data_IF_571637321172
#
_entry.id   IF_571637321172
#
_cell.length_a   1.000
_cell.length_b   1.000
_cell.length_c   1.000
_cell.angle_alpha   90.00
_cell.angle_beta   90.00
_cell.angle_gamma   90.00
#
_symmetry.space_group_name_H-M   'P 1'
#
loop_
_entity.id
_entity.type
_entity.pdbx_description
1 polymer ?
#
# COMPACT_ATOMS: atom_id res chain seq x y z
N UNK A 1 -13.17 20.60 -7.83
CA UNK A 1 -12.71 20.21 -8.47
C UNK A 1 -12.60 19.87 -9.37
N UNK A 2 -12.15 19.44 -10.42
CA UNK A 2 -12.24 18.58 -11.75
C UNK A 2 -12.28 17.73 -12.26
N UNK A 3 -13.05 16.39 -11.75
CA UNK A 3 -12.61 14.51 -11.80
C UNK A 3 -12.22 14.56 -13.52
N UNK A 4 -12.47 15.44 -14.29
CA UNK A 4 -12.29 14.99 -15.00
C UNK A 4 -11.02 14.86 -16.01
N UNK A 5 -10.23 15.13 -15.39
CA UNK A 5 -8.50 14.83 -15.70
C UNK A 5 -7.64 14.29 -14.82
N UNK A 6 -8.10 13.28 -13.46
CA UNK A 6 -7.36 12.98 -12.71
C UNK A 6 -6.90 11.50 -12.69
N UNK A 7 -6.47 10.72 -12.76
CA UNK A 7 -6.05 9.63 -13.08
C UNK A 7 -6.53 8.66 -12.10
N UNK A 8 -7.77 8.84 -11.55
CA UNK A 8 -8.96 7.79 -10.78
C UNK A 8 -8.81 5.89 -11.27
N UNK A 9 -8.52 6.18 -9.61
CA UNK A 9 -8.96 4.30 -9.72
C UNK A 9 -10.09 3.87 -10.66
N UNK A 10 -9.90 2.69 -10.90
CA UNK A 10 -11.04 1.88 -11.95
C UNK A 10 -12.45 1.50 -10.74
N UNK A 11 -11.94 0.77 -9.44
CA UNK A 11 -12.74 0.99 -8.16
C UNK A 11 -13.83 2.21 -8.24
N UNK A 12 -12.72 3.41 -8.10
CA UNK A 12 -13.84 4.50 -7.42
C UNK A 12 -14.73 5.14 -8.44
N UNK A 13 -14.42 4.60 -9.82
CA UNK A 13 -15.51 5.36 -10.97
C UNK A 13 -16.82 4.43 -10.81
N UNK A 14 -16.53 2.28 -10.40
CA UNK A 14 -16.87 1.86 -9.99
C UNK A 14 -18.24 2.14 -9.53
N UNK A 15 -17.42 2.51 -7.89
CA UNK A 15 -18.85 2.48 -6.94
C UNK A 15 -19.16 3.99 -7.47
N UNK A 16 -18.76 5.31 -7.76
CA UNK A 16 -19.77 6.07 -8.58
C UNK A 16 -20.76 5.86 -9.13
N UNK A 17 -21.13 4.93 -10.19
CA UNK A 17 -21.51 4.23 -10.62
C UNK A 17 -22.92 3.71 -10.34
N UNK A 18 -22.39 2.69 -9.37
CA UNK A 18 -23.15 2.50 -8.55
C UNK A 18 -24.34 3.12 -7.89
N UNK A 19 -23.47 4.31 -7.05
CA UNK A 19 -24.39 5.17 -6.94
C UNK A 19 -25.32 6.27 -7.86
N UNK A 20 -24.52 5.97 -9.04
CA UNK A 20 -25.18 6.96 -9.93
C UNK A 20 -26.90 5.73 -10.37
N UNK A 21 -26.82 4.25 -10.59
CA UNK A 21 -27.91 3.76 -11.31
C UNK A 21 -28.62 3.54 -9.72
N UNK A 22 -28.27 3.34 -8.79
CA UNK A 22 -29.16 3.79 -7.57
C UNK A 22 -30.06 4.57 -7.22
N UNK A 23 -29.47 6.34 -7.73
CA UNK A 23 -30.13 7.53 -7.50
C UNK A 23 -31.07 7.59 -8.93
N UNK A 24 -31.04 6.35 -9.94
CA UNK A 24 -31.61 6.46 -11.49
C UNK A 24 -33.13 5.22 -10.78
N UNK A 25 -32.91 4.70 -9.35
CA UNK A 25 -34.27 3.97 -9.44
C UNK A 25 -33.71 2.43 -9.21
N UNK A 26 -32.58 2.41 -9.42
CA UNK A 26 -32.38 0.59 -9.92
C UNK A 26 -31.93 -0.05 -8.61
N UNK A 27 -32.85 -1.42 -8.42
CA UNK A 27 -32.60 -2.61 -7.10
C UNK A 27 -31.33 -2.66 -7.35
N UNK A 28 -30.76 -3.43 -5.94
CA UNK A 28 -29.51 -3.55 -5.46
C UNK A 28 -28.82 -4.60 -6.21
N UNK A 29 -30.43 -5.51 -6.87
CA UNK A 29 -29.72 -7.19 -7.28
C UNK A 29 -29.88 -6.89 -8.80
N UNK A 30 -30.23 -5.83 -9.36
CA UNK A 30 -30.02 -5.27 -10.87
C UNK A 30 -28.55 -4.76 -10.88
N UNK A 31 -28.04 -3.88 -10.07
CA UNK A 31 -26.91 -3.38 -9.92
C UNK A 31 -25.65 -4.45 -9.96
N UNK A 32 -26.30 -5.47 -8.98
CA UNK A 32 -24.97 -6.75 -8.98
C UNK A 32 -24.75 -7.55 -9.48
N UNK A 33 -26.39 -7.72 -10.42
CA UNK A 33 -25.55 -8.35 -11.80
C UNK A 33 -25.31 -7.64 -13.00
N UNK A 34 -25.50 -6.11 -12.70
CA UNK A 34 -24.77 -5.63 -14.20
C UNK A 34 -22.88 -5.18 -13.47
N UNK A 35 -22.60 -5.74 -12.46
CA UNK A 35 -21.34 -5.65 -12.13
C UNK A 35 -20.51 -6.63 -11.62
N UNK A 36 -21.50 -7.66 -11.73
CA UNK A 36 -21.40 -9.41 -11.59
C UNK A 36 -20.80 -9.13 -10.26
N UNK A 37 -21.47 -8.59 -9.08
CA UNK A 37 -20.63 -8.17 -7.88
C UNK A 37 -21.76 -9.16 -7.08
N UNK A 38 -21.76 -9.29 -5.67
CA UNK A 38 -22.67 -9.35 -4.63
C UNK A 38 -23.31 -8.09 -4.31
N UNK A 39 -24.88 -8.96 -3.87
CA UNK A 39 -25.79 -7.65 -3.34
C UNK A 39 -25.31 -6.93 -2.03
N UNK A 40 -24.72 -7.78 -1.34
CA UNK A 40 -23.86 -7.19 0.15
C UNK A 40 -23.00 -6.01 -0.36
N UNK A 41 -22.04 -6.39 -1.50
CA UNK A 41 -20.28 -5.50 -1.83
C UNK A 41 -21.84 -4.15 -1.92
N UNK A 42 -22.48 -4.41 -3.04
CA UNK A 42 -23.46 -2.77 -3.47
C UNK A 42 -24.22 -2.11 -2.52
N UNK A 43 -24.66 -3.07 -1.44
CA UNK A 43 -25.35 -2.30 -0.40
C UNK A 43 -24.17 -1.44 0.68
N UNK A 44 -23.19 -2.60 0.68
CA UNK A 44 -21.89 -1.67 1.59
C UNK A 44 -21.11 -0.54 0.75
N UNK A 45 -21.33 -0.48 -0.57
CA UNK A 45 -20.72 0.92 -1.59
C UNK A 45 -21.62 1.87 -1.31
N UNK A 46 -23.19 1.79 -1.30
CA UNK A 46 -24.68 2.62 -0.86
C UNK A 46 -23.68 3.17 0.70
N UNK A 47 -24.12 2.26 1.30
CA UNK A 47 -23.86 2.71 3.11
C UNK A 47 -22.95 3.62 3.31
N UNK A 48 -21.28 3.20 2.33
CA UNK A 48 -20.37 4.15 2.94
C UNK A 48 -20.63 5.28 1.98
N UNK A 49 -21.35 5.36 0.70
CA UNK A 49 -21.57 6.55 0.31
C UNK A 49 -22.81 7.36 1.25
N UNK A 50 -23.64 6.72 2.10
CA UNK A 50 -24.63 7.73 2.74
C UNK A 50 -23.81 8.59 4.11
N UNK A 51 -23.10 7.31 4.56
CA UNK A 51 -22.41 7.38 6.26
C UNK A 51 -20.86 8.59 6.14
N UNK A 52 -20.18 8.67 4.69
CA UNK A 52 -18.95 8.90 4.38
C UNK A 52 -18.58 10.00 2.84
N UNK A 53 -19.84 10.18 2.34
CA UNK A 53 -20.15 10.54 0.76
C UNK A 53 -18.75 10.55 -0.13
N UNK A 54 -18.39 11.59 -0.38
CA UNK A 54 -16.94 11.43 -1.26
C UNK A 54 -15.91 10.77 -1.06
N UNK A 55 -16.11 10.57 0.45
CA UNK A 55 -14.61 10.03 1.22
C UNK A 55 -15.03 8.53 0.94
N UNK A 56 -15.87 8.00 0.81
CA UNK A 56 -16.57 6.45 1.06
C UNK A 56 -16.39 5.76 -0.43
N UNK A 57 -15.98 6.51 -1.09
CA UNK A 57 -15.78 5.97 -2.67
C UNK A 57 -14.28 5.25 -2.76
N UNK A 58 -13.15 6.16 -1.72
CA UNK A 58 -12.00 5.53 -1.83
C UNK A 58 -11.57 4.74 -1.00
N UNK A 59 -10.79 4.13 -1.23
CA UNK A 59 -9.90 2.73 -1.01
C UNK A 59 -9.50 3.08 0.27
N UNK A 60 -9.20 2.54 1.65
CA UNK A 60 -8.93 2.86 2.87
C UNK A 60 -7.49 2.88 2.43
N UNK A 61 -6.09 3.34 2.83
CA UNK A 61 -4.79 2.52 2.87
C UNK A 61 -5.08 1.51 3.34
N UNK A 62 -4.52 0.38 2.79
CA UNK A 62 -4.46 -0.93 3.12
C UNK A 62 -3.87 -1.42 4.42
N UNK A 63 -4.40 -2.72 5.23
CA UNK A 63 -3.74 -3.18 6.53
C UNK A 63 -2.22 -3.13 6.26
N UNK A 64 -1.79 -3.17 5.62
CA UNK A 64 -0.16 -3.25 5.83
C UNK A 64 0.56 -3.21 6.69
N UNK A 65 1.20 -4.00 7.24
CA UNK A 65 1.96 -3.81 8.78
C UNK A 65 2.97 -2.51 8.50
N UNK A 66 2.45 -1.35 9.73
CA UNK A 66 3.50 -0.41 10.16
C UNK A 66 4.98 -0.95 9.50
N UNK A 67 5.67 -0.43 8.91
CA UNK A 67 7.16 -0.13 8.88
C UNK A 67 7.91 -0.39 9.90
N UNK A 68 8.43 -1.62 10.17
CA UNK A 68 9.39 -1.55 11.43
C UNK A 68 10.48 -0.98 11.71
N UNK A 69 11.01 -0.03 10.48
CA UNK A 69 11.94 0.99 10.23
C UNK A 69 11.57 2.18 10.03
N UNK A 70 12.18 3.40 10.20
CA UNK A 70 12.17 4.59 9.23
C UNK A 70 13.13 4.57 8.37
N UNK A 71 13.32 5.61 7.32
CA UNK A 71 13.77 6.06 6.21
C UNK A 71 15.07 6.44 6.79
N UNK A 72 15.44 7.04 8.11
CA UNK A 72 16.39 7.29 8.17
C UNK A 72 17.66 5.97 8.70
N UNK A 73 16.64 4.98 8.82
CA UNK A 73 17.47 3.36 9.36
C UNK A 73 18.15 2.98 7.84
N UNK A 74 17.53 2.56 6.94
CA UNK A 74 17.69 2.67 5.91
C UNK A 74 19.21 3.50 4.88
N UNK A 75 18.82 4.75 4.92
CA UNK A 75 19.91 5.70 4.73
C UNK A 75 21.12 5.90 5.26
N UNK A 76 20.86 5.06 6.93
CA UNK A 76 22.11 4.69 7.57
C UNK A 76 22.70 3.45 7.08
N UNK A 77 22.55 2.62 6.87
CA UNK A 77 23.01 1.05 6.47
C UNK A 77 23.83 1.69 5.11
N UNK A 78 22.54 2.12 3.90
CA UNK A 78 23.57 2.46 2.92
C UNK A 78 24.94 3.64 2.97
N UNK A 79 24.87 4.83 4.12
CA UNK A 79 25.99 5.20 4.10
C UNK A 79 27.00 4.40 4.74
N UNK A 80 26.81 3.43 5.65
CA UNK A 80 27.57 2.65 6.08
C UNK A 80 28.22 1.50 5.02
N UNK A 81 27.31 1.09 4.30
CA UNK A 81 27.98 -0.01 3.28
C UNK A 81 28.79 1.13 1.65
N UNK A 82 28.55 2.38 2.13
CA UNK A 82 29.36 3.45 1.10
C UNK A 82 30.66 3.30 1.44
N UNK A 83 30.89 4.04 2.82
CA UNK A 83 31.81 4.27 3.65
C UNK A 83 32.89 3.20 3.76
N UNK A 84 32.13 2.00 3.66
CA UNK A 84 33.04 0.54 4.50
C UNK A 84 33.43 -0.17 3.00
N UNK A 85 34.44 -0.25 2.62
CA UNK A 85 34.97 -1.11 1.80
C UNK A 85 34.64 -2.57 2.09
N UNK A 86 33.96 -2.86 2.79
CA UNK A 86 34.23 -4.30 3.50
C UNK A 86 32.45 -4.84 3.08
N UNK A 87 32.97 -6.52 2.43
CA UNK A 87 31.61 -6.44 2.39
C UNK A 87 31.10 -7.50 3.36
N UNK A 88 29.98 -6.39 3.77
CA UNK A 88 28.66 -7.17 4.87
C UNK A 88 27.90 -7.74 4.95
N UNK A 89 27.75 -8.79 6.12
CA UNK A 89 26.61 -9.82 5.76
C UNK A 89 25.49 -9.27 6.07
N UNK A 90 24.22 -9.63 5.78
CA UNK A 90 23.34 -9.74 6.11
C UNK A 90 22.93 -9.79 7.44
N UNK A 91 23.40 -10.47 8.73
CA UNK A 91 23.07 -10.99 9.28
C UNK A 91 24.38 -9.63 10.31
N UNK A 92 25.43 -9.56 9.83
CA UNK A 92 26.20 -8.11 10.77
C UNK A 92 25.32 -6.92 10.85
N UNK A 93 24.82 -6.72 9.07
CA UNK A 93 23.95 -5.80 9.14
C UNK A 93 22.84 -5.24 10.25
N UNK A 94 22.09 -6.76 9.95
CA UNK A 94 21.04 -6.70 11.59
C UNK A 94 21.54 -6.19 12.40
N UNK A 95 22.11 -6.90 13.33
CA UNK A 95 23.36 -6.89 14.42
C UNK A 95 23.45 -4.88 14.82
N UNK A 96 24.26 -4.32 13.61
CA UNK A 96 24.87 -3.04 13.50
C UNK A 96 23.22 -2.12 13.70
N UNK A 97 22.48 -2.45 13.17
CA UNK A 97 21.18 -1.89 13.15
C UNK A 97 20.35 -1.93 14.58
N UNK A 98 20.30 -3.24 14.78
CA UNK A 98 20.18 -3.14 16.38
C UNK A 98 20.50 -2.75 17.49
N UNK A 99 22.09 -2.56 17.28
CA UNK A 99 22.94 -1.77 18.23
C UNK A 99 22.79 -0.27 18.11
N UNK A 100 22.72 0.31 16.95
CA UNK A 100 22.94 1.59 16.97
C UNK A 100 21.66 2.32 16.45
N UNK A 101 20.61 1.85 16.34
CA UNK A 101 19.08 2.26 15.88
C UNK A 101 18.16 1.33 16.48
N UNK A 102 18.58 0.29 17.75
CA UNK A 102 17.76 -0.34 18.58
C UNK A 102 16.46 -0.94 17.58
N UNK A 103 16.63 -0.94 16.62
CA UNK A 103 15.37 -1.17 15.04
C UNK A 103 15.55 -3.23 15.43
N UNK A 104 15.03 -3.59 15.36
CA UNK A 104 15.03 -5.04 15.18
C UNK A 104 14.66 -5.68 13.68
N UNK A 105 15.34 -6.08 12.76
CA UNK A 105 14.57 -6.47 11.67
C UNK A 105 15.55 -7.93 11.20
N UNK A 106 14.80 -8.97 10.56
CA UNK A 106 14.73 -10.10 10.25
C UNK A 106 16.19 -10.02 8.97
N UNK A 107 17.38 -10.35 8.87
CA UNK A 107 18.81 -10.70 7.69
C UNK A 107 17.70 -10.67 6.69
N UNK A 108 17.13 -11.68 6.54
CA UNK A 108 16.37 -12.04 4.82
C UNK A 108 15.57 -10.64 4.76
N UNK A 109 15.12 -10.39 5.52
CA UNK A 109 14.44 -9.12 5.42
C UNK A 109 15.13 -7.74 4.80
N UNK A 110 16.09 -7.63 5.66
CA UNK A 110 17.11 -6.64 5.31
C UNK A 110 17.53 -6.87 4.15
N UNK A 111 18.01 -7.95 3.36
CA UNK A 111 18.71 -8.17 2.36
C UNK A 111 17.44 -8.06 1.10
N UNK A 112 16.15 -8.45 1.39
CA UNK A 112 15.00 -7.64 0.51
C UNK A 112 15.05 -6.46 -0.09
N UNK A 113 14.91 -5.92 1.20
CA UNK A 113 14.70 -4.26 1.28
C UNK A 113 16.24 -3.51 0.53
N UNK A 114 16.96 -4.16 1.29
CA UNK A 114 18.32 -3.76 0.73
C UNK A 114 18.62 -3.78 -1.00
N UNK A 115 17.89 -4.68 -1.59
CA UNK A 115 17.92 -5.40 -3.05
C UNK A 115 16.60 -4.43 -4.00
N UNK A 116 15.65 -4.48 -3.11
CA UNK A 116 14.63 -3.59 -3.78
C UNK A 116 14.98 -1.82 -3.93
N UNK A 117 15.96 -1.39 -2.93
CA UNK A 117 16.67 -0.25 -3.03
C UNK A 117 18.07 -0.20 -4.19
N UNK A 118 18.74 -1.11 -4.84
CA UNK A 118 19.79 -1.46 -5.28
C UNK A 118 20.96 -1.04 -4.80
N UNK A 119 21.32 -1.47 -3.24
CA UNK A 119 22.48 -0.97 -2.73
C UNK A 119 22.99 -2.48 -2.47
N UNK A 120 22.64 -3.59 -3.07
CA UNK A 120 23.36 -5.00 -3.13
C UNK A 120 23.93 -5.25 -4.07
N UNK A 121 24.64 -5.32 -4.37
CA UNK A 121 25.85 -5.60 -5.66
C UNK A 121 25.10 -6.95 -6.28
N UNK A 122 25.12 -7.37 -7.17
CA UNK A 122 25.21 -8.00 -8.34
C UNK A 122 25.56 -9.56 -7.76
N UNK A 123 24.46 -10.73 -7.31
CA UNK A 123 25.03 -12.21 -7.19
C UNK A 123 25.54 -12.15 -9.02
N UNK A 124 27.07 -12.31 -9.16
CA UNK A 124 27.52 -13.20 -9.99
C UNK A 124 26.94 -14.66 -9.67
#
# INVERSE_FOLDING_TARGET
MNLRTADIPQKVKDRAEVIRLSAHGWYVEKIAAHFNWTAQTVREVLHRWEHFGLEGLWEKPGRGGKSRWAEADMAFLEKCLEQEPRTYNSVQLAQKLEQERSVKLSPDWLRQVLKKRGSFGSEL
#
